data_IF_344724402580
#
_entry.id   IF_344724402580
#
_cell.length_a   1.000
_cell.length_b   1.000
_cell.length_c   1.000
_cell.angle_alpha   90.00
_cell.angle_beta   90.00
_cell.angle_gamma   90.00
#
_symmetry.space_group_name_H-M   'P 1'
#
loop_
_entity.id
_entity.type
_entity.pdbx_description
1 polymer ?
#
# COMPACT_ATOMS: atom_id res chain seq x y z
N UNK A 1 -34.30 -5.83 33.83
CA UNK A 1 -34.42 -4.60 33.42
C UNK A 1 -34.81 -4.59 31.39
N UNK A 2 -34.90 -4.10 30.76
CA UNK A 2 -35.59 -4.08 29.34
C UNK A 2 -34.85 -2.98 29.28
N UNK A 3 -33.73 -3.56 28.41
CA UNK A 3 -33.36 -2.71 27.22
C UNK A 3 -33.61 -1.98 26.67
N UNK A 4 -33.55 -0.11 26.27
CA UNK A 4 -34.54 0.14 25.64
C UNK A 4 -34.37 0.23 23.69
N UNK A 5 -35.42 -0.25 23.38
CA UNK A 5 -35.14 -0.70 22.16
C UNK A 5 -35.02 0.84 21.33
N UNK A 6 -33.49 0.70 20.41
CA UNK A 6 -33.25 1.52 19.88
C UNK A 6 -33.71 1.70 18.63
N UNK A 7 -34.62 2.39 18.41
CA UNK A 7 -35.52 3.14 16.97
C UNK A 7 -34.23 3.30 15.55
N UNK A 8 -34.93 2.37 14.81
CA UNK A 8 -34.14 2.37 13.03
C UNK A 8 -33.55 3.27 12.91
N UNK A 9 -32.70 4.13 12.81
CA UNK A 9 -32.04 4.92 11.75
C UNK A 9 -31.74 4.17 11.18
N UNK A 10 -32.16 4.77 9.91
CA UNK A 10 -31.90 4.46 8.49
C UNK A 10 -30.04 4.07 7.73
N UNK A 11 -29.57 5.41 9.06
CA UNK A 11 -28.33 5.72 8.29
C UNK A 11 -26.95 4.54 9.57
N UNK A 12 -25.86 4.33 8.95
CA UNK A 12 -24.77 3.45 9.70
C UNK A 12 -24.52 4.72 10.84
N UNK A 13 -24.36 4.22 12.23
CA UNK A 13 -23.95 5.50 13.28
C UNK A 13 -22.86 5.50 13.28
N UNK A 14 -22.61 7.31 13.04
CA UNK A 14 -20.99 7.78 13.38
C UNK A 14 -20.27 7.06 14.92
N UNK A 15 -19.07 6.72 14.17
CA UNK A 15 -18.67 5.62 15.41
C UNK A 15 -16.97 5.55 15.16
N UNK A 16 -16.00 5.92 15.87
CA UNK A 16 -14.74 5.85 15.94
C UNK A 16 -14.17 4.44 16.78
N UNK A 17 -13.62 3.71 15.94
CA UNK A 17 -12.99 2.62 16.60
C UNK A 17 -11.74 2.87 17.56
N UNK A 18 -12.06 2.21 18.60
CA UNK A 18 -10.78 2.05 19.48
C UNK A 18 -10.12 1.14 19.83
N UNK A 19 -9.20 0.89 20.78
CA UNK A 19 -8.51 -0.46 21.19
C UNK A 19 -8.05 -0.11 22.55
N UNK A 20 -8.57 -1.00 23.69
CA UNK A 20 -7.27 -0.75 24.79
C UNK A 20 -6.24 -0.36 25.00
N UNK A 21 -5.68 0.51 26.16
CA UNK A 21 -4.30 0.47 26.43
C UNK A 21 -4.34 -0.12 27.78
N UNK A 22 -3.73 -1.05 28.77
CA UNK A 22 -3.52 -0.61 30.04
C UNK A 22 -1.90 -0.40 30.45
N UNK A 23 -1.70 0.18 31.34
CA UNK A 23 -0.47 0.51 31.52
C UNK A 23 -0.05 -0.33 32.81
N UNK A 24 0.80 -1.25 32.69
CA UNK A 24 1.22 -2.34 33.89
C UNK A 24 2.64 -1.23 34.70
N UNK A 25 2.68 -0.32 34.12
CA UNK A 25 4.04 0.76 34.68
C UNK A 25 4.50 1.47 34.06
N UNK A 26 6.14 2.10 33.84
CA UNK A 26 6.73 3.69 33.75
C UNK A 26 7.08 2.90 32.09
N UNK A 27 7.71 1.99 32.01
CA UNK A 27 8.52 1.22 31.17
C UNK A 27 6.92 0.08 30.05
N UNK A 28 5.93 -0.50 30.61
CA UNK A 28 5.36 -1.84 30.45
C UNK A 28 3.55 -1.55 30.60
N UNK A 29 3.32 -1.90 29.40
CA UNK A 29 1.69 -1.80 29.57
C UNK A 29 1.13 -3.32 28.34
N UNK A 30 -0.27 -3.43 28.41
CA UNK A 30 -0.69 -3.93 27.29
C UNK A 30 -1.85 -3.24 26.69
N UNK A 31 -1.74 -3.59 25.07
CA UNK A 31 -2.00 -2.99 24.24
C UNK A 31 -2.88 -4.48 23.58
N UNK A 32 -4.19 -3.92 22.96
CA UNK A 32 -5.46 -4.87 22.81
C UNK A 32 -5.18 -5.34 21.29
N UNK A 33 -5.27 -6.58 20.79
CA UNK A 33 -5.12 -6.88 19.70
C UNK A 33 -6.29 -6.72 18.78
N UNK A 34 -6.45 -6.11 17.79
CA UNK A 34 -7.62 -6.10 17.40
C UNK A 34 -8.43 -7.24 15.86
N UNK A 35 -8.95 -8.30 15.91
CA UNK A 35 -9.16 -9.44 15.39
C UNK A 35 -9.59 -9.30 13.78
N UNK A 36 -10.03 -9.64 13.18
CA UNK A 36 -10.63 -9.18 11.92
C UNK A 36 -10.27 -8.20 11.06
N UNK A 37 -9.61 -7.14 11.44
CA UNK A 37 -8.81 -6.10 10.72
C UNK A 37 -7.96 -6.60 9.37
N UNK A 38 -8.28 -6.38 8.57
CA UNK A 38 -7.36 -6.75 6.91
C UNK A 38 -6.89 -5.61 6.92
N UNK A 39 -4.95 -5.69 6.98
CA UNK A 39 -4.39 -4.43 6.55
C UNK A 39 -4.44 -4.35 5.02
N UNK A 40 -4.69 -2.40 4.64
CA UNK A 40 -4.73 -2.57 3.34
C UNK A 40 -3.93 -2.89 2.15
N UNK A 41 -2.44 -2.67 2.68
CA UNK A 41 -1.51 -3.68 1.65
C UNK A 41 -1.55 -4.75 1.73
N UNK A 42 -2.30 -6.00 2.44
CA UNK A 42 -2.45 -7.15 1.85
C UNK A 42 -3.13 -7.64 0.84
N UNK A 43 -4.19 -6.48 0.13
CA UNK A 43 -4.89 -6.81 -0.73
C UNK A 43 -4.11 -6.22 -1.83
N UNK A 44 -3.37 -5.28 -1.61
CA UNK A 44 -2.01 -4.93 -2.97
C UNK A 44 -0.94 -5.82 -3.47
N UNK A 45 -0.80 -6.31 -2.27
CA UNK A 45 0.13 -7.63 -2.10
C UNK A 45 -0.37 -9.39 -3.06
N UNK A 46 -1.07 -9.11 -2.87
CA UNK A 46 -2.06 -10.16 -2.85
C UNK A 46 -2.44 -10.13 -4.56
N UNK A 47 -2.58 -9.21 -4.89
CA UNK A 47 -2.46 -8.88 -6.28
C UNK A 47 -1.22 -8.45 -7.27
N UNK A 48 -0.08 -7.62 -6.37
CA UNK A 48 1.19 -8.14 -7.35
C UNK A 48 1.67 -9.41 -6.95
N UNK A 49 1.35 -10.43 -6.05
CA UNK A 49 1.37 -12.00 -6.45
C UNK A 49 0.63 -12.56 -7.59
N UNK A 50 -0.57 -12.47 -7.64
CA UNK A 50 -1.67 -13.21 -8.91
C UNK A 50 -0.55 -11.78 -10.12
N UNK A 51 -0.16 -10.97 -10.43
CA UNK A 51 0.12 -10.39 -11.31
C UNK A 51 1.49 -11.61 -11.81
N UNK A 52 2.54 -11.46 -10.68
CA UNK A 52 3.78 -12.37 -10.98
C UNK A 52 3.59 -13.37 -11.81
N UNK A 53 2.52 -14.11 -10.86
CA UNK A 53 1.84 -15.57 -11.26
C UNK A 53 1.81 -15.64 -12.46
N UNK A 54 0.68 -14.63 -13.68
CA UNK A 54 0.57 -14.32 -14.86
C UNK A 54 1.72 -14.36 -15.69
N UNK A 55 2.54 -13.42 -14.92
CA UNK A 55 3.70 -13.12 -15.76
C UNK A 55 4.22 -14.50 -16.33
N UNK A 56 4.69 -15.08 -15.32
CA UNK A 56 5.42 -17.04 -15.33
C UNK A 56 4.43 -17.79 -16.28
N UNK A 57 3.61 -17.84 -16.16
CA UNK A 57 2.80 -18.51 -17.21
C UNK A 57 2.94 -18.20 -18.91
N UNK A 58 3.06 -17.16 -19.34
CA UNK A 58 3.75 -16.64 -20.42
C UNK A 58 5.62 -16.32 -20.90
N UNK A 59 6.20 -16.51 -19.59
CA UNK A 59 7.85 -16.42 -19.80
C UNK A 59 8.43 -18.02 -19.04
N UNK A 60 9.23 -18.87 -19.66
CA UNK A 60 9.26 -20.10 -18.88
C UNK A 60 10.51 -20.08 -18.26
N UNK A 61 10.61 -18.86 -17.50
CA UNK A 61 11.44 -18.35 -16.48
C UNK A 61 11.08 -18.77 -14.98
N UNK A 62 11.38 -20.30 -14.80
CA UNK A 62 11.57 -20.70 -13.42
C UNK A 62 12.38 -19.90 -12.13
N UNK A 63 11.61 -18.75 -11.38
CA UNK A 63 12.22 -18.34 -9.89
C UNK A 63 11.65 -17.50 -9.67
N UNK A 64 10.53 -16.37 -10.20
CA UNK A 64 10.18 -14.96 -10.13
C UNK A 64 8.93 -15.28 -8.95
N UNK A 65 8.36 -15.87 -8.05
CA UNK A 65 7.05 -15.94 -7.10
C UNK A 65 7.40 -14.99 -6.01
N UNK A 66 8.64 -14.22 -6.49
CA UNK A 66 8.67 -12.75 -5.19
C UNK A 66 8.46 -11.50 -5.63
N UNK A 67 6.88 -10.89 -5.02
CA UNK A 67 6.42 -9.61 -5.58
C UNK A 67 7.52 -8.81 -5.45
N UNK A 68 7.84 -7.52 -6.17
CA UNK A 68 8.85 -6.92 -5.84
C UNK A 68 8.96 -5.91 -4.77
N UNK A 69 9.86 -5.40 -4.49
CA UNK A 69 9.88 -4.15 -3.10
C UNK A 69 9.23 -3.06 -3.42
N UNK A 70 8.63 -2.17 -2.80
CA UNK A 70 8.09 -1.14 -3.21
C UNK A 70 9.12 -0.23 -3.55
N UNK A 71 10.04 -0.08 -2.76
CA UNK A 71 11.51 0.63 -2.88
C UNK A 71 12.09 0.24 -3.91
N UNK A 72 11.89 -0.73 -4.49
CA UNK A 72 12.88 -1.44 -5.74
C UNK A 72 12.11 -1.05 -7.12
N UNK A 73 10.36 -1.23 -7.10
CA UNK A 73 9.44 -0.46 -8.47
C UNK A 73 9.80 0.72 -8.49
N UNK A 74 9.52 1.67 -7.33
CA UNK A 74 9.30 3.27 -7.32
C UNK A 74 10.79 3.63 -8.24
N UNK A 75 12.04 2.47 -7.40
CA UNK A 75 13.48 3.12 -8.36
C UNK A 75 13.37 2.93 -9.69
N UNK A 76 12.85 1.48 -10.20
CA UNK A 76 13.30 1.66 -11.25
C UNK A 76 12.41 2.45 -12.50
N UNK A 77 11.29 2.68 -11.99
CA UNK A 77 10.31 3.58 -12.72
C UNK A 77 11.07 4.66 -12.43
N UNK A 78 11.40 5.22 -11.49
CA UNK A 78 12.64 6.42 -11.56
C UNK A 78 13.92 7.03 -12.16
N UNK A 79 14.98 5.88 -12.19
CA UNK A 79 15.79 5.22 -13.00
C UNK A 79 15.36 5.47 -14.67
N UNK A 80 13.86 4.95 -15.09
CA UNK A 80 13.81 4.98 -16.23
C UNK A 80 13.08 6.64 -16.53
N UNK A 81 12.34 7.09 -15.57
CA UNK A 81 11.74 8.72 -15.90
C UNK A 81 13.17 9.48 -16.32
N UNK A 82 14.27 9.26 -15.48
CA UNK A 82 15.13 9.85 -14.95
C UNK A 82 16.23 9.56 -16.85
N UNK A 83 16.38 8.74 -17.09
CA UNK A 83 16.87 8.17 -18.43
C UNK A 83 15.88 8.69 -20.00
N UNK A 84 14.86 8.64 -19.81
CA UNK A 84 14.08 9.09 -20.78
C UNK A 84 14.12 11.19 -20.95
N UNK A 85 14.25 11.44 -19.56
CA UNK A 85 14.26 13.17 -19.57
C UNK A 85 15.57 13.69 -19.71
N UNK A 86 16.76 12.76 -20.26
CA UNK A 86 18.30 13.26 -20.02
C UNK A 86 18.65 14.18 -19.13
N UNK A 87 18.10 13.39 -18.11
CA UNK A 87 18.72 13.85 -16.34
C UNK A 87 20.06 13.48 -16.02
N UNK A 88 21.37 14.15 -14.97
CA UNK A 88 22.65 13.67 -15.33
C UNK A 88 22.11 12.55 -13.90
N UNK A 89 22.35 11.22 -13.82
CA UNK A 89 22.67 10.27 -12.96
C UNK A 89 22.87 10.84 -11.62
N UNK A 90 23.89 11.73 -11.20
CA UNK A 90 24.21 12.31 -9.85
C UNK A 90 23.25 12.94 -9.26
N UNK A 91 21.70 13.42 -10.11
CA UNK A 91 20.77 13.79 -9.69
C UNK A 91 20.07 13.09 -8.72
N UNK A 92 19.68 11.95 -9.04
CA UNK A 92 19.16 10.97 -8.24
C UNK A 92 19.91 10.10 -7.20
N UNK A 93 21.37 10.50 -7.09
CA UNK A 93 21.79 10.58 -5.56
C UNK A 93 21.17 11.49 -4.63
N UNK A 94 20.75 12.66 -4.71
CA UNK A 94 20.32 13.22 -4.28
C UNK A 94 19.15 14.09 -4.28
N UNK A 95 18.27 13.51 -3.36
CA UNK A 95 16.68 13.37 -3.69
C UNK A 95 15.83 14.76 -3.22
N UNK A 96 17.00 15.95 -2.85
CA UNK A 96 16.44 17.14 -2.95
C UNK A 96 16.60 17.84 -3.90
N UNK A 97 17.37 17.34 -4.96
CA UNK A 97 17.50 18.21 -6.38
C UNK A 97 16.59 17.12 -7.44
N UNK A 98 15.97 16.40 -6.81
CA UNK A 98 14.74 15.75 -7.75
C UNK A 98 13.31 16.26 -8.08
N UNK A 99 13.24 16.61 -9.98
CA UNK A 99 12.70 17.19 -10.36
C UNK A 99 10.87 16.95 -10.13
N UNK A 100 9.72 18.01 -9.29
CA UNK A 100 8.74 17.70 -9.31
C UNK A 100 8.43 16.84 -10.47
N UNK A 101 8.20 17.52 -11.67
CA UNK A 101 7.52 16.71 -12.86
C UNK A 101 7.91 15.93 -13.25
N UNK A 102 9.01 15.19 -12.89
CA UNK A 102 9.54 13.95 -12.93
C UNK A 102 8.61 12.55 -12.15
N UNK A 103 8.54 13.30 -10.44
CA UNK A 103 8.01 12.72 -9.69
C UNK A 103 6.23 12.32 -9.87
N UNK A 104 5.93 13.28 -10.07
CA UNK A 104 4.16 13.35 -11.15
C UNK A 104 3.55 12.38 -11.95
N UNK A 105 4.89 12.33 -13.03
CA UNK A 105 4.78 11.28 -13.92
C UNK A 105 4.89 10.04 -13.58
N UNK A 106 5.77 9.64 -12.86
CA UNK A 106 6.57 8.77 -12.25
C UNK A 106 4.96 7.97 -11.47
N UNK A 107 4.87 9.18 -10.44
CA UNK A 107 3.14 8.33 -9.86
C UNK A 107 2.47 8.40 -10.55
N UNK A 108 1.71 8.86 -11.52
CA UNK A 108 0.86 8.61 -12.42
C UNK A 108 1.01 7.63 -13.16
N UNK A 109 2.12 6.67 -14.03
CA UNK A 109 2.44 5.50 -14.10
C UNK A 109 1.94 4.70 -13.30
N UNK A 110 2.71 4.85 -12.01
CA UNK A 110 1.98 3.76 -10.83
C UNK A 110 0.65 3.57 -10.31
N UNK A 111 0.23 4.57 -10.74
CA UNK A 111 -1.26 4.59 -10.46
C UNK A 111 -2.23 3.90 -11.32
N UNK A 112 -1.40 4.17 -12.82
CA UNK A 112 -2.17 3.69 -14.45
C UNK A 112 -2.09 2.09 -14.25
N UNK A 113 -0.70 1.39 -13.78
CA UNK A 113 -0.64 0.38 -13.40
C UNK A 113 -1.52 -0.63 -12.60
N UNK A 114 -1.84 -0.25 -11.24
CA UNK A 114 -2.84 -0.65 -10.55
C UNK A 114 -4.20 -0.58 -10.76
N UNK A 115 -4.99 -1.48 -10.73
CA UNK A 115 -6.51 -1.27 -10.94
C UNK A 115 -6.89 -0.12 -9.70
N UNK A 116 -7.92 0.48 -10.22
CA UNK A 116 -8.49 0.99 -8.73
C UNK A 116 -9.57 0.11 -7.87
N UNK A 117 -9.88 -0.45 -8.78
CA UNK A 117 -11.08 -1.40 -8.01
C UNK A 117 -10.55 -2.53 -6.58
N UNK A 118 -9.20 -2.40 -6.49
CA UNK A 118 -8.98 -3.37 -5.49
C UNK A 118 -9.54 -3.92 -4.48
N UNK A 119 -10.34 -3.06 -3.86
CA UNK A 119 -10.99 -2.84 -2.15
C UNK A 119 -12.68 -2.98 -2.53
N UNK A 120 -13.03 -2.34 -3.65
CA UNK A 120 -14.54 -2.35 -4.22
C UNK A 120 -15.19 -3.85 -4.46
N UNK A 121 -13.89 -4.41 -5.22
CA UNK A 121 -13.88 -5.98 -5.75
C UNK A 121 -14.38 -7.01 -4.29
#
# INVERSE_FOLDING_TARGET
>A
MLSPQKGSTDWPPYSARNYSVTPLGSRSGLIQWVEGATPMFHVYRKWQLRQAARKQTTSSAKGANEAERPSELFFKKLKAAFNSNCIAGDTLTDRQKWPLAILESVLEELIKETPRDLLSR
#
